data_IF_168423913090
#
_entry.id   IF_168423913090
#
_cell.length_a   1.000
_cell.length_b   1.000
_cell.length_c   1.000
_cell.angle_alpha   90.00
_cell.angle_beta   90.00
_cell.angle_gamma   90.00
#
_symmetry.space_group_name_H-M   'P 1'
#
loop_
_entity.id
_entity.type
_entity.pdbx_description
1 polymer ?
#
# COMPACT_ATOMS: atom_id res chain seq x y z
N UNK A 1 13.97 -14.49 -14.10
CA UNK A 1 13.95 -15.80 -14.99
C UNK A 1 14.43 -16.39 -13.61
N UNK A 2 13.64 -17.51 -12.81
CA UNK A 2 14.14 -18.42 -11.99
C UNK A 2 14.39 -19.78 -12.62
N UNK A 3 16.10 -19.89 -11.98
CA UNK A 3 16.93 -21.11 -12.75
C UNK A 3 16.47 -22.24 -11.75
N UNK A 4 15.25 -23.14 -11.80
CA UNK A 4 14.82 -23.87 -11.07
C UNK A 4 15.47 -25.09 -10.70
N UNK A 5 16.54 -25.80 -12.00
CA UNK A 5 17.23 -26.61 -11.70
C UNK A 5 18.52 -26.50 -10.87
N UNK A 6 18.87 -25.40 -10.55
CA UNK A 6 19.88 -24.57 -9.44
C UNK A 6 19.34 -24.30 -8.06
N UNK A 7 17.76 -24.50 -7.92
CA UNK A 7 17.27 -24.17 -6.76
C UNK A 7 16.87 -25.18 -5.73
N UNK A 8 17.17 -24.74 -4.15
CA UNK A 8 17.01 -25.80 -3.43
C UNK A 8 16.57 -24.90 -2.22
N UNK A 9 16.40 -26.11 -0.89
CA UNK A 9 15.52 -25.15 0.29
C UNK A 9 16.17 -23.97 0.69
N UNK A 10 17.97 -24.01 0.48
CA UNK A 10 18.59 -23.08 1.11
C UNK A 10 19.07 -22.38 0.00
N UNK A 11 18.86 -22.30 -1.05
CA UNK A 11 19.37 -21.74 -2.58
C UNK A 11 18.37 -21.42 -3.38
N UNK A 12 17.93 -19.99 -3.88
CA UNK A 12 16.97 -19.41 -4.61
C UNK A 12 18.35 -18.78 -5.57
N UNK A 13 18.35 -19.93 -6.78
CA UNK A 13 19.24 -19.20 -8.04
C UNK A 13 18.19 -18.28 -8.99
N UNK A 14 18.65 -17.47 -9.68
CA UNK A 14 17.60 -16.26 -10.02
C UNK A 14 17.83 -15.53 -11.32
N UNK A 15 18.06 -14.89 -12.16
CA UNK A 15 18.47 -14.08 -13.41
C UNK A 15 18.94 -12.35 -12.17
N UNK A 16 19.97 -11.86 -12.47
CA UNK A 16 20.19 -10.95 -12.37
C UNK A 16 19.97 -9.80 -13.26
N UNK A 17 19.14 -8.58 -12.58
CA UNK A 17 18.25 -7.61 -12.80
C UNK A 17 19.55 -6.65 -12.90
N UNK A 18 20.17 -5.93 -13.87
CA UNK A 18 21.39 -4.83 -14.16
C UNK A 18 20.31 -3.59 -14.06
N UNK A 19 19.75 -3.60 -13.56
CA UNK A 19 18.83 -1.87 -13.27
C UNK A 19 19.07 -1.29 -11.99
N UNK A 20 18.70 -0.22 -12.36
CA UNK A 20 19.18 1.41 -11.33
C UNK A 20 17.88 1.36 -9.93
N UNK A 21 18.04 1.36 -8.75
CA UNK A 21 17.38 1.55 -8.02
C UNK A 21 16.29 2.57 -8.10
N UNK A 22 15.31 2.39 -7.73
CA UNK A 22 14.24 3.07 -8.45
C UNK A 22 14.03 4.35 -7.77
N UNK A 23 14.87 4.96 -6.41
CA UNK A 23 15.47 5.88 -5.63
C UNK A 23 16.28 6.72 -6.20
N UNK A 24 17.52 5.65 -7.10
CA UNK A 24 18.92 6.67 -7.23
C UNK A 24 18.36 7.30 -8.65
N UNK A 25 18.33 8.63 -8.08
CA UNK A 25 17.76 9.44 -9.16
C UNK A 25 18.50 10.29 -9.92
N UNK A 26 19.93 9.98 -9.63
CA UNK A 26 21.15 10.66 -10.48
C UNK A 26 21.56 9.53 -11.39
N UNK A 27 21.89 8.21 -10.88
CA UNK A 27 21.39 7.44 -12.22
C UNK A 27 20.70 7.69 -12.87
N UNK A 28 19.06 7.03 -12.41
CA UNK A 28 17.73 7.23 -13.56
C UNK A 28 18.27 8.60 -14.63
N UNK A 29 18.51 9.32 -14.08
CA UNK A 29 18.49 11.32 -14.75
C UNK A 29 20.04 11.06 -15.81
N UNK A 30 20.94 10.29 -15.44
CA UNK A 30 22.21 10.11 -16.49
C UNK A 30 21.99 9.20 -17.41
N UNK A 31 20.80 8.26 -17.16
CA UNK A 31 20.42 7.35 -18.56
C UNK A 31 19.23 7.71 -19.12
N UNK A 32 18.67 9.14 -18.97
CA UNK A 32 17.73 9.50 -19.79
C UNK A 32 16.19 9.09 -19.13
N UNK A 33 16.46 8.44 -18.59
CA UNK A 33 14.96 8.38 -17.36
C UNK A 33 14.21 9.64 -16.53
N UNK A 34 12.79 10.11 -17.37
CA UNK A 34 11.97 10.53 -16.68
C UNK A 34 11.68 10.39 -15.25
N UNK A 35 11.29 10.95 -13.73
CA UNK A 35 11.55 10.81 -12.78
C UNK A 35 9.52 10.77 -12.67
N UNK A 36 9.16 11.40 -12.98
CA UNK A 36 7.62 11.51 -12.91
C UNK A 36 6.87 10.15 -13.80
N UNK A 37 7.44 9.41 -15.17
CA UNK A 37 7.47 8.47 -15.15
C UNK A 37 7.84 7.47 -15.04
N UNK A 38 9.10 7.40 -13.82
CA UNK A 38 9.40 6.16 -13.31
C UNK A 38 8.33 6.19 -12.08
N UNK A 39 8.06 7.53 -11.16
CA UNK A 39 6.86 7.08 -10.20
C UNK A 39 5.74 7.00 -10.15
N UNK A 40 5.14 7.19 -11.62
CA UNK A 40 3.62 6.78 -11.94
C UNK A 40 3.53 5.53 -12.22
N UNK A 41 5.00 4.95 -13.34
CA UNK A 41 4.86 3.70 -13.43
C UNK A 41 4.62 2.68 -12.17
N UNK A 42 5.79 3.19 -10.89
CA UNK A 42 5.73 2.28 -9.96
C UNK A 42 4.45 2.38 -9.08
N UNK A 43 3.21 3.40 -8.82
CA UNK A 43 2.41 3.30 -8.35
C UNK A 43 1.30 2.71 -8.94
N UNK A 44 1.34 2.80 -10.47
CA UNK A 44 0.41 2.70 -11.09
C UNK A 44 0.55 0.64 -10.98
N UNK A 45 1.77 0.15 -11.62
CA UNK A 45 1.80 -1.22 -10.82
C UNK A 45 1.33 -1.82 -9.76
N UNK A 46 1.66 -0.72 -8.53
CA UNK A 46 1.37 -1.15 -7.04
C UNK A 46 -0.13 -1.56 -7.23
N UNK A 47 -0.82 -0.27 -7.60
CA UNK A 47 -2.25 -0.49 -7.56
C UNK A 47 -2.72 -0.86 -8.07
N UNK A 48 -2.38 -1.72 -9.63
CA UNK A 48 -3.01 -2.89 -10.25
C UNK A 48 -2.54 -3.99 -9.46
N UNK A 49 -1.40 -4.29 -8.95
CA UNK A 49 -1.08 -5.44 -8.02
C UNK A 49 -1.88 -5.69 -6.47
N UNK A 50 -2.67 -4.92 -6.82
CA UNK A 50 -3.79 -4.59 -5.31
C UNK A 50 -5.10 -4.64 -5.63
N UNK A 51 -5.82 -4.01 -6.99
CA UNK A 51 -6.77 -3.53 -7.21
C UNK A 51 -7.33 -4.76 -8.35
N UNK A 52 -6.34 -5.27 -9.25
CA UNK A 52 -6.72 -6.24 -10.31
C UNK A 52 -5.85 -7.26 -9.64
N UNK A 53 -5.07 -7.72 -9.53
CA UNK A 53 -4.54 -8.88 -9.48
C UNK A 53 -5.03 -8.97 -7.99
N UNK A 54 -5.28 -9.02 -6.52
CA UNK A 54 -5.22 -9.21 -5.11
C UNK A 54 -4.00 -9.53 -4.87
N UNK A 55 -2.85 -9.67 -5.37
CA UNK A 55 -1.43 -9.97 -4.63
C UNK A 55 -0.73 -8.87 -5.09
N UNK A 56 0.19 -8.33 -4.18
CA UNK A 56 0.37 -7.56 -3.88
C UNK A 56 1.69 -7.53 -3.51
N UNK A 57 2.85 -6.54 -3.31
CA UNK A 57 4.70 -6.87 -3.11
C UNK A 57 3.63 -5.72 -1.35
N UNK A 58 4.40 -6.40 -0.64
CA UNK A 58 3.97 -5.81 0.75
C UNK A 58 5.13 -5.12 1.48
N UNK A 59 6.27 -4.75 0.95
CA UNK A 59 7.45 -4.43 1.18
C UNK A 59 8.17 -4.01 0.18
N UNK A 60 7.52 -2.60 -0.49
CA UNK A 60 7.66 -2.29 -2.02
C UNK A 60 8.77 -1.26 -1.56
N UNK A 61 10.08 -1.54 -0.59
CA UNK A 61 11.31 -0.54 -0.53
C UNK A 61 12.22 -0.56 -1.99
N UNK A 62 13.06 0.78 -2.09
CA UNK A 62 13.83 0.76 -3.09
C UNK A 62 14.86 -0.43 -3.21
N UNK A 63 15.26 -1.37 -2.57
CA UNK A 63 15.82 -2.32 -2.23
C UNK A 63 15.21 -3.46 -3.46
N UNK A 64 13.83 -3.63 -2.89
CA UNK A 64 13.17 -4.59 -3.74
C UNK A 64 12.84 -4.18 -5.23
N UNK A 65 13.34 -2.82 -5.95
CA UNK A 65 12.44 -2.21 -7.16
C UNK A 65 14.04 -1.96 -7.64
N UNK A 66 14.21 -2.77 -9.59
CA UNK A 66 14.71 -2.05 -10.19
C UNK A 66 13.91 -1.19 -11.35
N UNK A 67 14.77 -0.18 -11.86
CA UNK A 67 14.07 0.01 -13.05
C UNK A 67 15.36 -0.31 -13.89
N UNK A 68 14.68 -1.58 -15.15
CA UNK A 68 15.19 -2.01 -16.38
C UNK A 68 14.89 -1.57 -17.55
N UNK A 69 15.36 -1.07 -18.60
CA UNK A 69 14.81 -0.80 -20.02
C UNK A 69 13.56 -0.01 -19.90
N UNK A 70 13.00 1.08 -18.88
CA UNK A 70 11.90 1.68 -18.52
C UNK A 70 10.90 0.75 -18.24
N UNK A 71 11.06 -0.84 -17.36
CA UNK A 71 10.18 -0.93 -16.65
C UNK A 71 10.32 -1.14 -15.45
N UNK A 72 9.14 -1.10 -14.33
CA UNK A 72 9.73 -1.75 -12.91
C UNK A 72 9.97 -3.02 -12.73
N UNK A 73 10.81 -3.88 -12.23
CA UNK A 73 11.43 -5.20 -12.19
C UNK A 73 11.48 -5.17 -10.39
N UNK A 74 10.55 -6.27 -9.75
CA UNK A 74 10.42 -6.74 -8.76
C UNK A 74 11.81 -7.51 -8.31
N UNK A 75 12.45 -7.83 -7.23
CA UNK A 75 13.55 -8.81 -7.32
C UNK A 75 13.49 -9.25 -5.94
N UNK A 76 12.30 -9.29 -5.13
CA UNK A 76 12.58 -9.58 -3.77
C UNK A 76 10.84 -10.18 -3.65
N UNK A 77 10.49 -11.15 -3.20
CA UNK A 77 9.33 -11.62 -3.22
C UNK A 77 8.79 -12.23 -1.82
N UNK A 78 9.60 -12.18 -0.99
CA UNK A 78 9.99 -13.17 -0.12
C UNK A 78 8.27 -12.05 0.84
N UNK A 79 8.13 -10.92 1.03
CA UNK A 79 6.76 -10.60 1.99
C UNK A 79 5.82 -10.20 0.63
N UNK A 80 4.71 -10.88 0.40
CA UNK A 80 3.42 -10.41 -0.21
C UNK A 80 2.34 -10.97 0.33
N UNK A 81 1.58 -9.36 -0.05
CA UNK A 81 0.04 -9.82 0.63
C UNK A 81 -0.72 -10.37 -0.23
N UNK A 82 -2.33 -10.55 0.29
CA UNK A 82 -3.43 -10.87 -0.89
C UNK A 82 -4.43 -10.29 -0.07
N UNK A 83 -5.41 -10.22 -1.21
CA UNK A 83 -6.52 -9.75 -1.01
C UNK A 83 -7.52 -10.56 -1.65
N UNK A 84 -8.57 -11.25 -0.78
CA UNK A 84 -10.13 -11.00 -1.51
C UNK A 84 -10.80 -10.79 -2.65
N UNK A 85 -11.58 -11.12 -3.01
CA UNK A 85 -12.22 -10.09 -3.63
C UNK A 85 -13.49 -9.21 -3.24
N UNK A 86 -13.66 -9.84 -1.96
CA UNK A 86 -14.36 -8.95 -0.68
C UNK A 86 -13.30 -7.95 -0.75
N UNK A 87 -12.38 -8.10 0.09
CA UNK A 87 -11.70 -7.06 0.75
C UNK A 87 -11.13 -5.79 -0.33
N UNK A 88 -10.93 -6.44 -1.32
CA UNK A 88 -10.68 -5.32 -3.16
C UNK A 88 -12.01 -4.44 -2.89
N UNK A 89 -12.98 -5.15 -2.61
CA UNK A 89 -14.34 -4.15 -2.53
C UNK A 89 -13.93 -3.46 -1.31
N UNK A 90 -14.24 -3.99 -0.23
CA UNK A 90 -14.32 -3.19 0.53
C UNK A 90 -13.22 -2.28 0.98
N UNK A 91 -12.24 -2.02 0.35
CA UNK A 91 -11.15 -1.15 0.16
C UNK A 91 -11.45 -0.11 -0.60
N UNK A 92 -12.20 -0.29 -1.53
CA UNK A 92 -12.60 0.28 -2.32
C UNK A 92 -14.21 1.21 -2.21
N UNK A 93 -14.31 0.60 -1.26
CA UNK A 93 -15.34 1.16 -0.56
C UNK A 93 -15.30 2.24 0.78
N UNK A 94 -14.17 1.74 1.58
CA UNK A 94 -13.35 2.88 2.38
C UNK A 94 -12.78 3.62 1.64
N UNK A 95 -12.53 3.67 0.78
CA UNK A 95 -11.40 5.07 -0.10
C UNK A 95 -12.83 5.73 -0.23
N UNK A 96 -14.15 5.43 -1.23
CA UNK A 96 -14.92 6.22 -0.98
C UNK A 96 -15.47 7.21 0.20
N UNK A 97 -15.55 6.24 1.21
CA UNK A 97 -16.20 6.68 2.75
C UNK A 97 -15.26 7.45 3.29
N UNK A 98 -14.09 7.93 2.81
CA UNK A 98 -13.03 8.55 3.06
C UNK A 98 -13.09 9.95 2.58
N UNK A 99 -13.39 9.67 1.43
CA UNK A 99 -13.48 11.31 0.48
C UNK A 99 -14.56 11.77 0.59
N UNK A 100 -15.89 10.72 0.97
CA UNK A 100 -17.26 11.15 0.94
C UNK A 100 -17.52 11.79 2.49
N UNK A 101 -16.82 11.60 3.48
CA UNK A 101 -16.41 11.94 4.93
C UNK A 101 -17.93 11.02 5.15
N UNK A 102 -18.52 9.57 4.87
CA UNK A 102 -19.07 9.10 5.37
C UNK A 102 -18.64 7.72 6.74
N UNK A 103 -18.56 8.54 7.78
CA UNK A 103 -17.91 7.74 8.89
C UNK A 103 -19.22 6.77 9.30
N UNK A 104 -20.08 6.47 8.69
CA UNK A 104 -21.23 6.02 8.97
C UNK A 104 -20.69 4.33 8.59
N UNK A 105 -20.08 4.42 7.44
CA UNK A 105 -20.26 3.61 5.86
C UNK A 105 -18.39 3.45 6.95
N UNK A 106 -17.73 3.83 6.98
CA UNK A 106 -16.39 3.55 7.15
C UNK A 106 -16.92 2.75 8.73
N UNK A 107 -17.35 2.96 9.41
CA UNK A 107 -17.22 2.12 10.87
C UNK A 107 -17.91 1.18 10.27
N UNK A 108 -18.81 0.71 9.65
CA UNK A 108 -19.46 -0.50 9.07
C UNK A 108 -18.35 -1.84 8.73
N UNK A 109 -17.07 -1.05 7.79
CA UNK A 109 -16.61 -1.72 6.78
C UNK A 109 -15.71 -2.23 7.57
N UNK A 110 -15.03 -0.95 8.31
CA UNK A 110 -14.17 -1.93 9.63
C UNK A 110 -14.67 -3.05 11.18
N UNK A 111 -16.12 -2.90 11.56
CA UNK A 111 -16.66 -3.64 11.74
C UNK A 111 -17.12 -5.32 10.77
N UNK A 112 -16.58 -5.10 9.24
CA UNK A 112 -17.14 -6.07 8.47
C UNK A 112 -16.07 -6.86 8.02
N UNK A 113 -14.78 -5.89 8.17
CA UNK A 113 -13.34 -7.02 7.94
C UNK A 113 -12.90 -7.41 9.12
N UNK A 114 -13.15 -6.68 10.26
CA UNK A 114 -12.48 -6.87 11.78
C UNK A 114 -13.22 -8.50 12.16
N UNK A 115 -12.62 -9.24 12.86
CA UNK A 115 -12.63 -10.11 13.96
C UNK A 115 -12.51 -9.87 15.66
N UNK A 116 -13.52 -9.30 16.51
CA UNK A 116 -13.70 -9.25 17.77
C UNK A 116 -14.36 -10.27 18.04
N UNK A 117 -13.97 -10.16 19.67
CA UNK A 117 -14.59 -11.55 20.14
C UNK A 117 -15.67 -10.69 21.94
N UNK A 118 -15.41 -9.55 21.82
CA UNK A 118 -15.89 -8.93 23.06
C UNK A 118 -16.65 -7.55 22.09
N UNK A 119 -17.99 -7.24 22.72
CA UNK A 119 -19.27 -6.24 22.43
C UNK A 119 -18.17 -4.99 22.06
N UNK A 120 -18.73 -4.35 21.12
CA UNK A 120 -17.82 -3.03 20.61
C UNK A 120 -18.67 -1.81 20.73
N UNK A 121 -18.10 -1.08 21.48
CA UNK A 121 -18.61 0.29 22.10
C UNK A 121 -19.31 1.32 20.62
N UNK A 122 -20.07 0.84 19.70
CA UNK A 122 -20.29 1.86 18.74
C UNK A 122 -20.65 3.38 18.44
N UNK A 123 -20.69 3.81 20.08
CA UNK A 123 -20.70 4.72 19.90
C UNK A 123 -19.30 5.70 19.54
N UNK A 124 -18.09 4.87 20.64
CA UNK A 124 -16.98 5.49 21.04
C UNK A 124 -16.52 5.37 19.68
N UNK A 125 -16.70 4.14 19.15
CA UNK A 125 -15.58 3.72 17.66
C UNK A 125 -16.21 4.69 16.75
N UNK A 126 -17.30 5.29 16.88
CA UNK A 126 -18.30 6.44 15.32
C UNK A 126 -17.20 7.85 16.22
N UNK A 127 -17.21 7.81 17.43
CA UNK A 127 -16.70 9.07 17.57
C UNK A 127 -14.74 9.10 16.96
N UNK A 128 -14.24 8.26 17.55
CA UNK A 128 -12.48 8.19 17.39
C UNK A 128 -12.60 8.12 15.71
N UNK A 129 -13.19 7.42 14.71
CA UNK A 129 -13.55 7.50 13.52
C UNK A 129 -14.01 8.82 12.60
N UNK A 130 -14.92 9.77 13.78
CA UNK A 130 -14.95 11.16 13.14
C UNK A 130 -14.01 11.91 13.74
N UNK A 131 -13.51 11.91 14.13
CA UNK A 131 -12.22 12.36 15.26
C UNK A 131 -11.05 12.54 13.89
N UNK A 132 -10.55 10.96 13.36
CA UNK A 132 -10.12 10.47 12.19
C UNK A 132 -10.20 11.44 11.04
N UNK A 133 -11.40 11.15 10.48
CA UNK A 133 -11.97 11.49 9.20
C UNK A 133 -11.42 13.66 9.09
N UNK A 134 -12.32 13.93 10.57
CA UNK A 134 -11.78 15.33 10.59
C UNK A 134 -10.23 16.19 10.29
N UNK A 135 -9.51 15.30 11.05
CA UNK A 135 -8.06 15.77 10.44
C UNK A 135 -7.54 15.65 9.31
N UNK A 136 -8.22 14.71 8.60
CA UNK A 136 -7.70 14.62 6.93
C UNK A 136 -8.71 15.51 6.20
N UNK A 137 -10.04 15.47 6.63
CA UNK A 137 -10.49 16.41 5.86
C UNK A 137 -10.28 18.13 6.01
N UNK A 138 -9.46 18.21 6.73
CA UNK A 138 -8.97 19.86 6.56
C UNK A 138 -7.70 19.75 5.61
N UNK A 139 -7.24 18.76 4.86
CA UNK A 139 -5.99 18.86 3.99
C UNK A 139 -6.87 19.05 2.38
N UNK A 140 -5.74 19.46 1.26
CA UNK A 140 -6.32 19.49 0.47
C UNK A 140 -6.22 17.72 0.03
N UNK A 141 -6.90 17.40 -1.07
CA UNK A 141 -6.67 16.26 -1.57
C UNK A 141 -5.56 15.41 -1.94
N UNK A 142 -5.05 16.21 -2.16
CA UNK A 142 -3.46 16.27 -3.01
C UNK A 142 -2.03 15.93 -1.96
N UNK A 143 -3.02 16.02 -0.64
CA UNK A 143 -2.23 16.13 0.54
C UNK A 143 -2.44 14.77 1.32
N UNK A 144 -3.67 14.40 1.31
CA UNK A 144 -3.93 13.29 1.65
C UNK A 144 -2.78 11.90 1.61
N UNK A 145 -2.37 11.31 2.46
CA UNK A 145 -1.22 10.39 2.73
C UNK A 145 -2.53 9.04 2.55
N UNK A 146 -2.65 8.30 1.98
CA UNK A 146 -3.65 7.25 2.47
C UNK A 146 -3.14 6.11 3.11
N UNK A 147 -1.63 6.15 3.12
CA UNK A 147 -1.16 4.64 4.06
C UNK A 147 -1.27 5.27 5.01
N UNK A 148 -1.15 6.63 5.77
CA UNK A 148 -1.41 6.79 7.25
C UNK A 148 -2.53 6.74 7.57
N UNK A 149 -3.60 7.28 6.74
CA UNK A 149 -5.61 7.44 6.87
C UNK A 149 -5.23 5.66 7.07
N UNK A 150 -5.17 4.79 6.37
CA UNK A 150 -5.29 3.72 6.41
C UNK A 150 -4.64 2.91 7.75
N UNK A 151 -3.01 3.35 8.25
CA UNK A 151 -2.49 2.78 9.39
C UNK A 151 -3.13 3.76 10.61
N UNK A 152 -3.52 4.65 10.73
CA UNK A 152 -4.62 5.31 11.93
C UNK A 152 -5.58 4.94 11.90
N UNK A 153 -6.72 4.19 10.91
CA UNK A 153 -7.87 3.84 10.84
C UNK A 153 -7.60 2.34 11.68
N UNK A 154 -6.55 1.25 11.59
CA UNK A 154 -6.19 0.37 11.86
C UNK A 154 -5.57 0.55 13.63
N UNK A 155 -5.18 1.92 13.54
CA UNK A 155 -5.05 1.95 15.30
C UNK A 155 -6.09 1.74 16.51
N UNK A 156 -6.99 2.66 15.35
CA UNK A 156 -8.71 3.04 15.73
C UNK A 156 -9.21 1.87 16.18
N UNK A 157 -9.19 0.90 15.26
CA UNK A 157 -9.94 -0.78 15.33
C UNK A 157 -8.94 -1.06 16.36
N UNK A 158 -7.80 -1.54 16.36
CA UNK A 158 -7.06 -2.29 17.41
C UNK A 158 -7.18 -1.71 18.92
N UNK A 159 -7.36 0.06 19.35
CA UNK A 159 -7.96 0.28 20.60
C UNK A 159 -9.47 -0.41 21.12
N UNK A 160 -10.07 -0.58 19.62
CA UNK A 160 -11.92 -1.30 20.00
C UNK A 160 -11.72 -2.86 20.11
N UNK A 161 -10.41 -3.48 20.19
CA UNK A 161 -9.99 -4.50 20.09
C UNK A 161 -10.52 -5.66 18.74
N UNK A 162 -10.53 -4.81 17.57
CA UNK A 162 -11.10 -5.44 16.55
C UNK A 162 -9.75 -5.45 15.49
N UNK A 163 -9.43 -6.82 15.86
CA UNK A 163 -8.21 -7.40 14.64
C UNK A 163 -8.36 -7.33 13.54
N UNK A 164 -7.93 -6.47 12.73
CA UNK A 164 -7.91 -6.32 11.14
C UNK A 164 -6.69 -7.46 10.47
N UNK A 165 -7.52 -8.18 9.18
CA UNK A 165 -6.70 -9.08 8.40
C UNK A 165 -5.49 -8.91 7.95
N UNK A 166 -4.79 -10.08 7.99
CA UNK A 166 -3.62 -10.08 8.29
C UNK A 166 -2.84 -8.85 6.33
N UNK A 167 -4.04 -9.00 5.54
CA UNK A 167 -3.83 -8.69 3.99
C UNK A 167 -4.08 -7.39 4.01
N UNK A 168 -4.95 -6.60 5.05
CA UNK A 168 -5.08 -5.25 5.01
C UNK A 168 -3.72 -4.13 6.24
N UNK A 169 -3.37 -5.23 6.41
CA UNK A 169 -2.04 -4.52 7.84
C UNK A 169 -0.65 -4.31 6.64
N UNK A 170 -0.61 -5.54 5.47
CA UNK A 170 -0.03 -5.46 5.28
C UNK A 170 -0.05 -4.34 3.80
N UNK A 171 -1.30 -4.33 3.17
CA UNK A 171 -1.67 -2.87 2.40
C UNK A 171 -1.34 -1.85 2.95
N UNK A 172 -1.21 -1.04 4.12
CA UNK A 172 -1.03 -0.13 5.30
C UNK A 172 0.63 0.09 4.97
N UNK A 173 0.97 -1.08 5.47
CA UNK A 173 2.73 -0.81 5.05
C UNK A 173 2.95 -0.19 3.71
N UNK A 174 2.41 -1.55 2.96
CA UNK A 174 2.84 -1.54 1.37
C UNK A 174 2.73 0.34 0.78
N UNK A 175 1.51 0.43 1.17
CA UNK A 175 0.74 1.98 0.91
C UNK A 175 2.21 2.99 1.46
N UNK A 176 2.18 2.91 2.91
CA UNK A 176 2.99 4.12 3.05
C UNK A 176 4.50 4.40 2.92
N UNK A 177 5.08 2.65 2.19
CA UNK A 177 6.37 2.68 1.66
C UNK A 177 6.36 3.66 -0.16
N UNK A 178 5.31 2.90 -0.76
CA UNK A 178 4.83 3.51 -1.81
C UNK A 178 5.03 5.31 -1.67
N UNK A 179 4.23 5.64 -1.06
CA UNK A 179 3.97 7.03 -0.80
C UNK A 179 5.51 7.45 -0.15
N UNK A 180 6.09 7.12 0.31
CA UNK A 180 7.43 7.71 1.03
C UNK A 180 8.35 7.56 -0.16
N UNK A 181 8.14 6.68 -1.22
CA UNK A 181 9.53 6.82 -1.99
C UNK A 181 9.07 7.57 -3.14
N UNK A 182 7.66 7.59 -3.89
CA UNK A 182 7.33 8.20 -4.61
C UNK A 182 7.62 10.06 -4.32
N UNK A 183 7.58 10.57 -2.86
CA UNK A 183 7.83 11.49 -2.36
C UNK A 183 9.25 11.90 -2.50
N UNK A 184 10.11 11.03 -2.59
CA UNK A 184 11.45 10.76 -2.73
C UNK A 184 11.73 11.50 -4.23
N UNK A 185 10.97 10.81 -5.02
CA UNK A 185 11.61 10.33 -6.52
C UNK A 185 11.20 11.47 -7.11
N UNK A 186 9.93 11.49 -6.82
CA UNK A 186 8.61 12.76 -7.64
C UNK A 186 7.88 13.42 -7.13
N UNK A 187 8.01 14.37 -5.90
CA UNK A 187 7.75 15.09 -5.45
C UNK A 187 6.31 16.02 -6.02
N UNK A 188 6.27 15.48 -7.43
CA UNK A 188 4.98 16.27 -7.94
C UNK A 188 4.03 15.69 -8.13
N UNK A 189 4.33 14.11 -7.87
CA UNK A 189 2.87 13.31 -8.38
C UNK A 189 2.52 13.22 -6.82
N UNK A 190 2.21 13.66 -5.68
CA UNK A 190 1.47 13.70 -4.35
C UNK A 190 0.46 13.79 -4.80
#
# INVERSE_FOLDING_TARGET
>A
ILYREYISPHILVMEYIDGFAVNDKAALLSNGYDLNEVGTKYVDNFIKQVMEDGFFHADPHPGNVRIQEGKIVWIDMGMMGRLTNRDKQMFKCAIKAVVERDVNELKRIVLQMGVYNTPINQVQLYADIDGLLDKYCSMDMGDVDMGKVLEELMMVASSHKIAMPKGVSMLARGLLTIEGVVATVSPELN
#
